data_IF_412935779926
#
_entry.id   IF_412935779926
#
_cell.length_a   1.000
_cell.length_b   1.000
_cell.length_c   1.000
_cell.angle_alpha   90.00
_cell.angle_beta   90.00
_cell.angle_gamma   90.00
#
_symmetry.space_group_name_H-M   'P 1'
#
loop_
_entity.id
_entity.type
_entity.pdbx_description
1 polymer ?
#
# COMPACT_ATOMS: atom_id res chain seq x y z
N UNK A 1 26.28 2.32 -6.32
CA UNK A 1 26.75 3.29 -5.04
C UNK A 1 27.05 2.10 -3.83
N UNK A 2 28.47 2.07 -3.80
CA UNK A 2 28.95 0.98 -2.64
C UNK A 2 30.52 1.23 -2.55
N UNK A 3 30.82 2.42 -1.96
CA UNK A 3 32.02 2.04 -1.27
C UNK A 3 32.09 1.96 0.22
N UNK A 4 33.73 0.98 0.90
CA UNK A 4 33.46 0.19 2.18
C UNK A 4 33.71 1.84 3.28
N UNK A 5 32.67 1.33 3.69
CA UNK A 5 32.54 2.81 4.71
C UNK A 5 33.47 2.70 6.08
N UNK A 6 33.88 3.64 6.24
CA UNK A 6 34.60 3.71 7.83
C UNK A 6 33.56 2.87 9.08
N UNK A 7 34.49 2.41 9.63
CA UNK A 7 33.90 1.82 11.15
C UNK A 7 33.12 3.14 11.99
N UNK A 8 32.93 4.36 12.06
CA UNK A 8 33.03 5.28 12.49
C UNK A 8 31.38 5.45 11.77
N UNK A 9 31.49 5.34 10.53
CA UNK A 9 30.03 5.76 9.37
C UNK A 9 29.40 5.40 9.69
N UNK A 10 29.80 3.69 9.86
CA UNK A 10 29.25 2.19 10.33
C UNK A 10 28.30 2.20 11.23
N UNK A 11 29.38 2.72 12.61
CA UNK A 11 28.37 2.76 14.07
C UNK A 11 27.43 3.94 13.65
N UNK A 12 27.84 5.13 12.77
CA UNK A 12 26.48 5.89 13.28
C UNK A 12 25.39 5.66 11.96
N UNK A 13 25.50 4.74 11.26
CA UNK A 13 24.16 4.42 10.48
C UNK A 13 23.88 3.43 11.35
N UNK A 14 24.70 2.61 11.84
CA UNK A 14 23.36 1.79 13.30
C UNK A 14 22.61 2.41 13.93
N UNK A 15 23.41 3.42 14.50
CA UNK A 15 22.77 4.12 15.74
C UNK A 15 21.70 5.06 15.08
N UNK A 16 21.59 5.06 13.98
CA UNK A 16 20.94 6.38 13.12
C UNK A 16 19.86 4.89 12.63
N UNK A 17 19.87 3.99 12.14
CA UNK A 17 18.75 3.35 12.00
C UNK A 17 18.33 2.64 13.30
N UNK A 18 18.49 2.43 14.28
CA UNK A 18 18.19 1.72 15.38
C UNK A 18 17.41 3.13 15.80
N UNK A 19 17.24 4.18 15.71
CA UNK A 19 16.66 5.19 16.69
C UNK A 19 15.55 5.59 15.43
N UNK A 20 15.41 5.09 14.63
CA UNK A 20 14.64 5.47 13.34
C UNK A 20 13.62 4.28 13.40
N UNK A 21 12.16 4.09 13.88
CA UNK A 21 11.07 3.22 13.55
C UNK A 21 10.80 2.52 12.50
N UNK A 22 11.19 3.55 11.25
CA UNK A 22 10.72 2.77 9.87
C UNK A 22 11.70 2.40 8.99
N UNK A 23 13.03 1.75 9.93
CA UNK A 23 13.99 0.71 9.37
C UNK A 23 14.01 -0.75 10.12
N UNK A 24 14.22 -1.92 9.49
CA UNK A 24 13.59 -3.09 10.32
C UNK A 24 14.57 -3.13 11.38
N UNK A 25 15.64 -2.73 11.87
CA UNK A 25 16.57 -2.69 13.32
C UNK A 25 15.59 -1.60 14.27
N UNK A 26 15.50 -0.39 13.84
CA UNK A 26 14.88 0.68 14.85
C UNK A 26 12.95 0.14 15.06
N UNK A 27 12.31 -0.95 13.53
CA UNK A 27 11.24 -1.56 14.25
C UNK A 27 11.63 -2.82 14.95
N UNK A 28 12.38 -3.20 14.98
CA UNK A 28 12.38 -4.70 16.67
C UNK A 28 13.01 -4.48 17.82
N UNK A 29 13.78 -3.24 18.12
CA UNK A 29 14.03 -2.09 18.82
C UNK A 29 12.55 -1.62 19.75
N UNK A 30 11.71 -1.18 18.83
CA UNK A 30 10.47 -0.53 19.00
C UNK A 30 9.26 -1.32 19.24
N UNK A 31 9.74 -2.57 18.99
CA UNK A 31 8.58 -3.92 19.62
C UNK A 31 7.47 -3.74 18.25
N UNK A 32 7.72 -3.76 17.53
CA UNK A 32 6.97 -3.63 16.63
C UNK A 32 7.14 -4.51 14.84
N UNK A 33 6.34 -4.90 14.13
CA UNK A 33 6.56 -5.81 12.94
C UNK A 33 7.06 -5.39 11.95
N UNK A 34 8.07 -5.25 11.50
CA UNK A 34 8.28 -4.41 10.02
C UNK A 34 8.53 -5.70 8.89
N UNK A 35 7.84 -5.15 7.58
CA UNK A 35 7.47 -3.91 7.20
C UNK A 35 5.75 -4.27 7.78
N UNK A 36 4.82 -3.12 8.38
CA UNK A 36 3.58 -3.63 9.09
C UNK A 36 2.95 -4.74 8.36
N UNK A 37 2.05 -5.31 8.93
CA UNK A 37 1.37 -6.29 7.88
C UNK A 37 -0.04 -5.42 7.15
N UNK A 38 -0.38 -5.66 6.33
CA UNK A 38 -1.94 -5.72 5.37
C UNK A 38 -2.65 -5.21 6.73
N UNK A 39 -2.93 -6.50 7.26
CA UNK A 39 -4.03 -6.23 8.64
C UNK A 39 -4.11 -5.07 9.25
N UNK A 40 -2.60 -4.70 9.68
CA UNK A 40 -2.36 -4.02 10.99
C UNK A 40 -2.68 -2.43 10.11
N UNK A 41 -2.12 -2.55 8.67
CA UNK A 41 -2.46 -0.97 7.91
C UNK A 41 -4.27 -0.75 8.22
N UNK A 42 -4.83 -2.14 7.47
CA UNK A 42 -5.92 -1.68 7.66
C UNK A 42 -6.69 -1.29 8.89
N UNK A 43 -6.35 -2.00 9.82
CA UNK A 43 -6.70 -1.79 11.58
C UNK A 43 -6.61 0.03 11.58
N UNK A 44 -5.50 0.12 11.40
CA UNK A 44 -5.16 2.14 11.77
C UNK A 44 -6.27 2.56 10.95
N UNK A 45 -6.39 2.45 9.75
CA UNK A 45 -7.18 3.04 8.58
C UNK A 45 -8.54 3.51 9.10
N UNK A 46 -8.86 2.53 9.76
CA UNK A 46 -10.44 1.92 10.48
C UNK A 46 -10.54 2.81 11.83
N UNK A 47 -9.03 3.13 12.33
CA UNK A 47 -9.45 3.58 13.61
C UNK A 47 -9.15 4.97 13.58
N UNK A 48 -8.12 6.01 12.63
CA UNK A 48 -7.87 7.07 12.05
C UNK A 48 -9.08 7.79 11.27
N UNK A 49 -10.04 6.99 10.60
CA UNK A 49 -11.21 7.73 10.06
C UNK A 49 -11.13 8.70 8.88
N UNK A 50 -10.16 9.59 9.16
CA UNK A 50 -9.48 10.54 7.80
C UNK A 50 -8.97 9.38 6.80
N UNK A 51 -9.69 10.13 5.74
CA UNK A 51 -9.38 9.32 4.19
C UNK A 51 -8.40 10.54 3.84
N UNK A 52 -8.10 11.35 3.62
CA UNK A 52 -6.95 12.30 3.53
C UNK A 52 -5.34 11.46 4.47
N UNK A 53 -4.84 11.37 5.30
CA UNK A 53 -4.05 10.35 6.20
C UNK A 53 -4.62 8.99 5.68
N UNK A 54 -5.19 8.25 5.45
CA UNK A 54 -5.07 7.20 4.94
C UNK A 54 -4.71 6.80 3.72
N UNK A 55 -4.52 7.64 3.02
CA UNK A 55 -4.08 7.91 1.52
C UNK A 55 -2.39 8.18 1.61
N UNK A 56 -2.10 8.76 2.55
CA UNK A 56 -0.70 8.63 2.42
C UNK A 56 0.01 7.61 3.48
N UNK A 57 -0.52 7.33 4.29
CA UNK A 57 -0.26 5.80 5.17
C UNK A 57 -0.07 4.16 4.05
N UNK A 58 -0.83 4.40 3.27
CA UNK A 58 -0.43 3.00 2.45
C UNK A 58 0.11 3.10 1.19
N UNK A 59 1.16 1.96 1.50
CA UNK A 59 1.97 1.32 0.14
C UNK A 59 1.25 1.69 -1.05
N UNK A 60 -0.06 1.26 -1.00
CA UNK A 60 -1.26 1.23 -2.37
C UNK A 60 -2.05 2.24 -2.22
N UNK A 61 -2.46 2.24 -3.93
CA UNK A 61 -3.90 3.11 -3.85
C UNK A 61 -5.00 2.97 -3.68
N UNK A 62 -5.32 3.72 -2.23
CA UNK A 62 -6.74 3.19 -2.10
C UNK A 62 -8.14 3.59 -3.14
N UNK A 63 -8.36 3.04 -3.73
CA UNK A 63 -10.20 3.31 -4.87
C UNK A 63 -10.53 4.80 -3.99
N UNK A 64 -11.20 5.51 -4.29
CA UNK A 64 -11.74 6.49 -4.09
C UNK A 64 -13.04 6.24 -4.50
N UNK A 65 -14.33 5.84 -4.33
CA UNK A 65 -15.58 5.41 -4.56
C UNK A 65 -16.31 6.76 -5.01
N UNK A 66 -15.99 7.53 -5.05
CA UNK A 66 -16.45 9.09 -5.74
C UNK A 66 -15.52 9.35 -7.16
N UNK A 67 -14.67 8.50 -7.44
CA UNK A 67 -14.02 8.95 -9.11
C UNK A 67 -14.45 7.70 -9.80
N UNK A 68 -15.74 6.56 -9.68
CA UNK A 68 -16.23 5.79 -10.13
C UNK A 68 -16.83 7.51 -11.50
N UNK A 69 -16.36 8.11 -12.06
CA UNK A 69 -17.16 8.63 -13.67
C UNK A 69 -16.53 7.40 -14.28
N UNK A 70 -17.44 6.90 -15.09
CA UNK A 70 -16.88 5.66 -15.87
C UNK A 70 -16.81 7.05 -17.08
N UNK A 71 -15.71 7.23 -17.61
CA UNK A 71 -15.52 7.90 -18.98
C UNK A 71 -15.89 6.56 -20.29
N UNK A 72 -16.33 5.75 -19.50
CA UNK A 72 -16.90 4.53 -20.84
C UNK A 72 -18.18 5.18 -21.38
N UNK A 73 -18.25 5.71 -22.39
CA UNK A 73 -19.27 5.94 -23.62
C UNK A 73 -20.45 4.49 -23.77
N UNK A 74 -21.70 5.06 -23.80
CA UNK A 74 -22.66 4.07 -23.87
C UNK A 74 -22.43 3.03 -24.97
N UNK A 75 -21.89 3.23 -25.87
CA UNK A 75 -21.17 1.89 -26.95
C UNK A 75 -20.34 1.37 -26.28
N UNK A 76 -19.28 1.60 -25.49
CA UNK A 76 -18.41 0.90 -24.80
C UNK A 76 -18.55 -0.18 -23.98
N UNK A 77 -19.81 0.18 -22.95
CA UNK A 77 -20.74 0.13 -21.97
C UNK A 77 -21.33 -1.43 -23.00
N UNK A 78 -21.74 -1.06 -24.27
CA UNK A 78 -22.85 -2.12 -24.53
C UNK A 78 -22.47 -3.22 -25.43
N UNK A 79 -21.08 -2.86 -26.22
CA UNK A 79 -19.95 -4.01 -26.28
C UNK A 79 -19.35 -4.73 -24.79
N UNK A 80 -18.94 -4.03 -24.16
CA UNK A 80 -18.52 -5.12 -22.83
C UNK A 80 -19.69 -6.00 -22.38
N UNK A 81 -20.79 -5.25 -22.12
CA UNK A 81 -22.00 -6.45 -21.80
C UNK A 81 -22.09 -7.39 -22.65
N UNK A 82 -22.26 -6.84 -24.15
CA UNK A 82 -22.40 -8.14 -24.94
C UNK A 82 -21.51 -9.15 -24.78
N UNK A 83 -20.16 -9.03 -24.72
CA UNK A 83 -18.89 -9.92 -24.48
C UNK A 83 -19.01 -10.38 -23.43
N UNK A 84 -19.54 -10.45 -22.33
CA UNK A 84 -19.76 -10.69 -20.94
C UNK A 84 -20.82 -11.73 -21.03
N UNK A 85 -21.92 -11.16 -21.66
CA UNK A 85 -23.55 -12.44 -22.18
C UNK A 85 -23.08 -13.10 -22.85
N UNK A 86 -21.92 -12.94 -23.79
CA UNK A 86 -21.00 -14.23 -24.78
C UNK A 86 -20.28 -15.79 -24.01
N UNK A 87 -19.54 -14.82 -22.72
CA UNK A 87 -18.72 -15.34 -21.84
C UNK A 87 -19.47 -16.47 -21.14
N UNK A 88 -20.57 -15.79 -20.30
CA UNK A 88 -21.54 -16.61 -19.40
C UNK A 88 -21.84 -18.18 -19.87
N UNK A 89 -20.99 -18.95 -20.61
CA UNK A 89 -21.62 -20.53 -20.30
C UNK A 89 -21.71 -21.05 -19.22
N UNK A 90 -23.00 -21.02 -18.71
CA UNK A 90 -23.54 -22.00 -17.74
C UNK A 90 -23.77 -23.61 -18.64
N UNK A 91 -22.50 -24.20 -18.15
CA UNK A 91 -22.45 -25.59 -18.19
C UNK A 91 -23.63 -26.50 -17.29
N UNK A 92 -24.71 -26.74 -18.27
CA UNK A 92 -25.45 -28.00 -17.33
C UNK A 92 -24.92 -28.79 -16.93
#
# INVERSE_FOLDING_TARGET
MGGAVTWGEARDLIEAAASDPSTALGAELAGWAYSASTLELLSLIAQVGDPKASKRLMPWALETPRRKKSDASAEEIAEATAALESGIVFSS
#
